data_IF_487928369176
#
_entry.id   IF_487928369176
#
_cell.length_a   1.000
_cell.length_b   1.000
_cell.length_c   1.000
_cell.angle_alpha   90.00
_cell.angle_beta   90.00
_cell.angle_gamma   90.00
#
_symmetry.space_group_name_H-M   'P 1'
#
loop_
_entity.id
_entity.type
_entity.pdbx_description
1 polymer ?
#
# COMPACT_ATOMS: atom_id res chain seq x y z
N UNK A 1 15.33 6.12 -6.56
CA UNK A 1 14.00 5.73 -6.51
C UNK A 1 13.61 5.74 -7.66
N UNK A 2 12.71 4.92 -8.32
CA UNK A 2 12.23 4.65 -9.61
C UNK A 2 11.39 5.30 -9.94
N UNK A 3 10.52 6.05 -11.09
CA UNK A 3 9.13 6.76 -11.17
C UNK A 3 8.58 5.19 -11.94
N UNK A 4 7.65 5.11 -11.59
CA UNK A 4 6.80 3.81 -11.94
C UNK A 4 5.84 4.18 -13.16
N UNK A 5 4.94 5.42 -12.39
CA UNK A 5 3.94 6.05 -12.65
C UNK A 5 3.48 7.64 -12.94
N UNK A 6 3.02 8.17 -14.06
CA UNK A 6 2.86 9.44 -13.90
C UNK A 6 1.59 9.76 -14.77
N UNK A 7 0.53 10.11 -13.82
CA UNK A 7 -1.10 10.60 -14.44
C UNK A 7 -0.91 12.01 -14.28
N UNK A 8 -2.32 12.61 -14.03
CA UNK A 8 -2.34 13.69 -13.85
C UNK A 8 -2.63 14.22 -12.65
N UNK A 9 -1.79 15.31 -12.22
CA UNK A 9 -1.47 15.80 -10.38
C UNK A 9 -1.36 14.30 -9.86
N UNK A 10 -0.79 13.32 -10.29
CA UNK A 10 0.04 12.06 -9.63
C UNK A 10 0.93 11.80 -9.99
N UNK A 11 1.65 11.14 -9.44
CA UNK A 11 2.75 9.99 -9.74
C UNK A 11 3.00 9.11 -8.48
N UNK A 12 3.77 7.73 -8.82
CA UNK A 12 3.86 6.89 -8.22
C UNK A 12 5.65 6.31 -8.14
N UNK A 13 6.11 6.35 -7.27
CA UNK A 13 7.84 5.86 -6.96
C UNK A 13 7.87 5.08 -6.28
N UNK A 14 8.89 3.92 -6.93
CA UNK A 14 9.48 2.88 -6.06
C UNK A 14 10.80 2.99 -5.60
N UNK A 15 10.87 2.75 -4.02
CA UNK A 15 12.05 2.77 -3.83
C UNK A 15 12.64 1.14 -3.89
N UNK A 16 13.68 1.33 -4.62
CA UNK A 16 14.73 -0.12 -4.72
C UNK A 16 14.89 -1.20 -3.38
N UNK A 17 15.09 -2.17 -3.01
CA UNK A 17 15.98 -3.19 -2.32
C UNK A 17 15.12 -2.99 -0.69
N UNK A 18 13.80 -2.32 -0.86
CA UNK A 18 13.02 -2.64 0.38
C UNK A 18 12.58 -4.12 0.30
N UNK A 19 12.17 -4.71 1.42
CA UNK A 19 11.24 -5.68 1.62
C UNK A 19 10.57 -5.76 2.38
N UNK A 20 9.47 -5.15 2.80
CA UNK A 20 8.25 -5.33 2.08
C UNK A 20 8.88 -4.06 0.73
N UNK A 21 8.11 -4.02 -0.25
CA UNK A 21 8.07 -3.13 -0.91
C UNK A 21 7.49 -1.74 -0.65
N UNK A 22 8.25 -0.85 -0.62
CA UNK A 22 8.06 0.52 -0.77
C UNK A 22 7.73 1.80 -1.79
N UNK A 23 6.76 2.20 -1.26
CA UNK A 23 6.13 3.11 -2.79
C UNK A 23 5.85 4.78 -2.02
N UNK A 24 6.20 5.93 -2.75
CA UNK A 24 5.93 7.14 -2.75
C UNK A 24 4.67 7.36 -3.48
N UNK A 25 3.73 7.36 -2.94
CA UNK A 25 2.45 8.26 -3.98
C UNK A 25 2.59 9.71 -3.88
N UNK A 26 2.76 10.55 -4.89
CA UNK A 26 2.97 11.82 -4.97
C UNK A 26 1.27 12.20 -5.27
N UNK A 27 0.61 12.84 -4.69
CA UNK A 27 -1.09 13.25 -5.09
C UNK A 27 -0.83 15.21 -5.13
N UNK A 28 -0.93 15.85 -6.27
CA UNK A 28 -0.94 17.01 -6.03
C UNK A 28 -1.81 18.19 -5.21
N UNK A 29 -2.72 16.94 -4.37
CA UNK A 29 -3.76 17.83 -3.27
C UNK A 29 -3.29 17.56 -2.11
N UNK A 30 -3.39 16.02 -1.99
CA UNK A 30 -2.88 15.67 -0.77
C UNK A 30 -1.33 15.05 -0.22
N UNK A 31 -0.52 15.66 -1.16
CA UNK A 31 0.96 15.76 -1.09
C UNK A 31 1.82 14.57 -0.95
N UNK A 32 2.49 14.02 -0.74
CA UNK A 32 3.31 12.78 -0.19
C UNK A 32 2.85 11.55 0.59
N UNK A 33 2.50 10.59 -0.14
CA UNK A 33 2.44 9.60 1.11
C UNK A 33 3.26 8.56 0.90
N UNK A 34 4.40 7.96 1.83
CA UNK A 34 5.30 7.00 1.96
C UNK A 34 4.56 6.10 2.52
N UNK A 35 4.47 4.58 1.13
CA UNK A 35 3.74 3.77 1.67
C UNK A 35 4.93 2.34 1.95
N UNK A 36 4.47 2.34 3.07
CA UNK A 36 5.68 1.28 3.89
C UNK A 36 7.12 1.96 4.07
N UNK A 37 7.89 1.91 5.40
CA UNK A 37 8.93 2.20 5.40
C UNK A 37 10.46 1.15 5.34
N UNK A 38 11.70 1.55 4.54
CA UNK A 38 12.75 0.56 4.70
C UNK A 38 13.02 0.78 5.29
N UNK A 39 14.66 -0.29 6.20
CA UNK A 39 15.16 0.63 7.06
C UNK A 39 16.00 1.62 6.99
N UNK A 40 15.82 2.37 7.99
CA UNK A 40 16.02 3.86 7.56
C UNK A 40 17.58 4.49 7.12
N UNK A 41 17.10 5.46 6.02
CA UNK A 41 18.54 5.54 5.44
C UNK A 41 18.47 7.42 5.08
N UNK A 42 19.14 8.36 5.69
CA UNK A 42 18.98 9.40 5.82
C UNK A 42 19.70 10.41 4.28
N UNK A 43 20.42 9.38 3.75
CA UNK A 43 19.84 9.96 1.73
C UNK A 43 18.99 9.47 1.12
N UNK A 44 18.68 8.93 1.52
CA UNK A 44 17.23 8.19 1.51
C UNK A 44 15.94 8.84 1.94
N UNK A 45 16.16 9.37 2.66
CA UNK A 45 15.12 10.54 2.95
C UNK A 45 14.74 11.52 2.59
N UNK A 46 16.15 12.06 2.18
CA UNK A 46 16.67 13.57 1.37
C UNK A 46 16.09 13.44 0.10
N UNK A 47 16.47 12.01 -0.29
CA UNK A 47 15.67 11.89 -1.96
C UNK A 47 14.43 12.32 -1.76
N UNK A 48 13.48 11.09 -0.82
CA UNK A 48 12.06 11.27 -0.77
C UNK A 48 11.97 12.68 -0.57
N UNK A 49 12.41 13.32 0.43
CA UNK A 49 11.76 15.12 0.66
C UNK A 49 12.37 15.73 -0.90
N UNK A 50 13.03 15.85 -1.58
CA UNK A 50 13.41 16.31 -2.92
C UNK A 50 11.87 15.96 -4.31
N UNK A 51 11.21 14.95 -4.16
CA UNK A 51 10.55 14.76 -4.62
C UNK A 51 9.43 14.77 -4.56
N UNK A 52 8.89 14.97 -3.37
CA UNK A 52 8.03 15.43 -2.56
C UNK A 52 7.67 15.67 -1.30
N UNK A 53 7.37 16.71 -0.79
CA UNK A 53 6.97 16.83 0.90
C UNK A 53 5.59 15.68 1.35
N UNK A 54 6.38 14.80 2.04
CA UNK A 54 5.61 13.82 2.63
C UNK A 54 5.09 14.29 3.75
N UNK A 55 3.43 14.03 3.59
CA UNK A 55 2.26 14.19 4.83
C UNK A 55 2.47 13.34 5.74
N UNK A 56 1.97 12.04 4.86
CA UNK A 56 1.84 10.62 6.00
C UNK A 56 2.93 9.20 5.18
N UNK A 57 2.95 8.57 6.70
CA UNK A 57 3.91 7.12 6.10
C UNK A 57 2.74 6.24 6.37
N UNK A 58 2.30 5.90 5.63
CA UNK A 58 1.08 5.04 5.99
C UNK A 58 1.38 3.16 6.01
N UNK A 59 1.28 2.37 6.53
CA UNK A 59 1.50 1.04 6.77
C UNK A 59 0.54 0.10 6.95
N UNK A 60 0.09 -0.70 5.51
CA UNK A 60 -0.70 -1.52 4.84
C UNK A 60 -0.79 -2.30 6.11
N UNK A 61 0.40 -2.76 6.57
CA UNK A 61 0.02 -3.71 7.77
C UNK A 61 1.86 -3.41 8.26
N UNK A 62 1.59 -4.21 9.67
CA UNK A 62 3.17 -4.13 10.45
C UNK A 62 4.27 -4.65 9.62
N UNK A 63 3.76 -5.60 8.86
CA UNK A 63 5.65 -6.19 8.24
C UNK A 63 6.41 -4.88 7.22
N UNK A 64 5.51 -3.74 6.99
CA UNK A 64 6.20 -2.80 6.40
C UNK A 64 6.91 -1.61 7.04
N UNK A 65 6.62 -1.82 8.15
CA UNK A 65 7.17 -0.87 9.80
C UNK A 65 8.17 -0.76 9.90
N UNK A 66 9.42 -0.04 8.92
CA UNK A 66 10.75 -0.18 10.06
C UNK A 66 11.13 1.25 10.40
N UNK A 67 11.90 1.25 11.53
CA UNK A 67 12.60 2.65 11.93
C UNK A 67 11.20 3.81 11.65
N UNK A 68 10.31 3.24 12.15
CA UNK A 68 9.03 4.29 12.04
C UNK A 68 9.56 5.79 12.62
N UNK A 69 9.99 5.76 13.60
CA UNK A 69 10.52 6.90 14.44
C UNK A 69 11.52 7.77 13.59
N UNK A 70 12.16 6.83 13.05
CA UNK A 70 13.23 8.02 11.88
C UNK A 70 12.71 8.12 10.86
N UNK A 71 12.15 7.73 10.32
CA UNK A 71 11.26 8.05 8.86
C UNK A 71 10.55 9.57 9.47
N UNK A 72 9.51 9.29 10.70
CA UNK A 72 8.57 10.11 11.09
C UNK A 72 8.95 11.49 11.30
N UNK A 73 10.37 11.25 11.83
CA UNK A 73 11.05 12.45 12.22
C UNK A 73 11.99 13.21 10.94
N UNK A 74 12.40 12.46 10.47
CA UNK A 74 13.43 12.90 8.99
C UNK A 74 11.92 13.29 7.82
N UNK A 75 11.17 13.15 8.13
CA UNK A 75 10.21 13.36 7.17
C UNK A 75 9.18 14.56 7.53
N UNK A 76 9.44 14.69 8.69
CA UNK A 76 8.26 15.66 9.68
C UNK A 76 6.92 15.09 9.45
N UNK A 77 6.41 14.30 8.90
CA UNK A 77 5.47 13.31 8.22
C UNK A 77 4.39 12.58 9.77
N UNK A 78 3.41 12.45 9.64
CA UNK A 78 2.44 11.71 10.09
C UNK A 78 2.35 10.28 10.08
N UNK A 79 2.25 9.45 11.18
CA UNK A 79 2.47 8.08 10.92
C UNK A 79 1.21 7.22 10.74
N UNK A 80 0.65 6.45 10.28
CA UNK A 80 -0.49 6.02 9.51
C UNK A 80 -0.61 4.56 9.90
N UNK A 81 -1.72 3.69 11.01
CA UNK A 81 -1.69 2.32 10.21
C UNK A 81 -3.04 1.75 10.95
N UNK A 82 -3.69 1.44 10.99
CA UNK A 82 -4.90 0.35 11.28
C UNK A 82 -4.83 0.19 12.92
N UNK A 83 -5.90 0.44 14.21
CA UNK A 83 -6.08 0.26 15.30
C UNK A 83 -5.12 -0.91 15.81
N UNK A 84 -5.67 -2.23 14.82
CA UNK A 84 -5.45 -3.98 15.45
C UNK A 84 -3.69 -3.89 14.94
N UNK A 85 -3.13 -3.26 14.10
CA UNK A 85 -1.78 -3.15 13.79
C UNK A 85 -0.77 -2.15 14.84
N UNK A 86 -1.25 -1.22 15.36
CA UNK A 86 -0.77 -0.30 16.12
C UNK A 86 0.18 -1.25 17.49
N UNK A 87 -0.61 -1.82 17.61
CA UNK A 87 -0.12 -2.86 18.62
C UNK A 87 1.25 -3.47 18.49
N UNK A 88 1.50 -3.86 17.33
CA UNK A 88 2.66 -4.75 16.87
C UNK A 88 3.33 -4.14 16.08
N UNK A 89 3.78 -2.63 15.57
CA UNK A 89 4.27 -1.60 15.38
C UNK A 89 5.62 -1.25 16.37
N UNK A 90 6.50 -1.15 16.35
CA UNK A 90 7.71 -0.72 16.44
C UNK A 90 7.69 0.84 16.26
N UNK A 91 7.10 1.74 17.03
CA UNK A 91 7.75 3.26 16.88
C UNK A 91 6.23 3.96 16.94
N UNK A 92 6.64 4.84 17.04
CA UNK A 92 5.03 6.08 16.94
C UNK A 92 4.16 5.87 15.82
N UNK A 93 2.67 5.75 15.98
CA UNK A 93 1.77 6.11 15.27
C UNK A 93 0.51 7.19 15.74
N UNK A 94 0.71 8.11 14.97
CA UNK A 94 -0.07 9.55 14.86
C UNK A 94 -1.57 9.01 15.07
N UNK A 95 -1.76 8.35 14.04
CA UNK A 95 -3.02 8.39 13.73
C UNK A 95 -3.70 6.54 13.49
N UNK A 96 -4.18 6.16 14.49
CA UNK A 96 -4.89 4.83 14.51
C UNK A 96 -6.54 4.83 13.55
N UNK A 97 -6.19 4.30 12.07
CA UNK A 97 -7.44 4.26 11.45
C UNK A 97 -8.24 3.21 11.62
N UNK A 98 -9.85 3.35 12.05
CA UNK A 98 -10.44 2.52 11.91
C UNK A 98 -11.06 2.00 10.71
N UNK A 99 -11.21 1.11 10.15
CA UNK A 99 -11.82 0.82 8.64
C UNK A 99 -13.21 1.52 8.17
N UNK A 100 -12.88 2.56 7.01
CA UNK A 100 -13.42 3.78 6.52
C UNK A 100 -13.39 4.79 6.29
N UNK A 101 -12.11 5.17 6.82
CA UNK A 101 -11.36 6.32 7.14
C UNK A 101 -11.16 7.00 5.82
N UNK A 102 -11.42 8.25 5.85
CA UNK A 102 -10.95 8.73 4.28
C UNK A 102 -10.23 9.81 4.46
N UNK A 103 -9.16 10.14 3.60
CA UNK A 103 -8.16 11.57 3.83
C UNK A 103 -8.46 11.98 2.52
N UNK A 104 -8.85 13.41 2.86
CA UNK A 104 -9.11 14.48 1.45
C UNK A 104 -10.48 14.41 0.42
N UNK A 105 -11.28 13.01 0.83
CA UNK A 105 -12.36 12.99 0.00
C UNK A 105 -11.58 11.76 -1.24
N UNK A 106 -10.02 11.71 -1.45
CA UNK A 106 -9.88 11.50 -2.52
C UNK A 106 -9.15 10.21 -2.13
N UNK A 107 -8.68 9.99 -1.15
CA UNK A 107 -7.72 8.61 -0.50
C UNK A 107 -8.90 7.85 0.44
N UNK A 108 -9.11 6.78 0.39
CA UNK A 108 -9.74 5.89 1.04
C UNK A 108 -8.60 5.05 1.88
N UNK A 109 -8.89 4.55 2.66
CA UNK A 109 -8.02 3.19 3.40
C UNK A 109 -9.29 1.98 3.10
N UNK A 110 -9.19 1.09 2.73
CA UNK A 110 -9.51 0.19 2.85
C UNK A 110 -9.48 -0.99 3.72
N UNK A 111 -10.03 -1.62 4.62
CA UNK A 111 -9.73 -2.73 5.43
C UNK A 111 -9.64 -4.00 4.88
N UNK A 112 -8.77 -5.12 4.37
CA UNK A 112 -8.86 -6.04 3.95
C UNK A 112 -7.77 -7.24 5.19
N UNK A 113 -8.49 -7.36 6.03
CA UNK A 113 -8.13 -8.20 6.91
C UNK A 113 -7.75 -9.41 6.68
N UNK A 114 -6.92 -10.34 6.94
CA UNK A 114 -6.50 -11.62 6.79
C UNK A 114 -4.83 -11.76 6.71
N UNK A 115 -4.57 -11.54 5.90
CA UNK A 115 -2.97 -11.69 6.46
C UNK A 115 -2.53 -11.49 7.31
N UNK A 116 -3.02 -9.93 8.17
CA UNK A 116 -2.90 -9.94 9.52
C UNK A 116 -4.34 -9.20 9.92
N UNK A 117 -4.88 -8.78 11.28
CA UNK A 117 -5.91 -8.55 11.71
C UNK A 117 -6.19 -7.34 11.07
N UNK A 118 -5.09 -6.02 10.64
CA UNK A 118 -5.75 -4.95 10.45
C UNK A 118 -5.14 -4.54 9.37
N UNK A 119 -4.35 -5.86 8.50
CA UNK A 119 -4.01 -5.67 6.91
C UNK A 119 -5.08 -4.22 5.95
N UNK A 120 -4.81 -3.77 5.89
CA UNK A 120 -5.57 -2.67 5.15
C UNK A 120 -4.79 -1.81 3.65
N UNK A 121 -5.48 -1.90 2.87
CA UNK A 121 -5.40 -0.82 1.33
C UNK A 121 -5.17 0.44 1.93
N UNK A 122 -4.68 0.94 0.76
CA UNK A 122 -4.53 2.82 0.69
C UNK A 122 -5.22 2.75 -1.34
N UNK A 123 -6.16 3.45 -1.31
CA UNK A 123 -6.67 4.06 -2.85
C UNK A 123 -6.27 5.43 -2.82
N UNK A 124 -5.99 5.54 -3.78
CA UNK A 124 -6.35 7.21 -4.70
C UNK A 124 -7.52 7.04 -5.33
N UNK A 125 -8.79 7.32 -5.16
CA UNK A 125 -10.04 7.27 -5.89
C UNK A 125 -9.63 8.31 -7.65
N UNK A 126 -8.80 8.97 -7.40
CA UNK A 126 -8.82 9.93 -8.95
C UNK A 126 -8.65 9.24 -9.97
N UNK A 127 -9.05 9.70 -10.97
CA UNK A 127 -9.09 8.95 -12.16
C UNK A 127 -7.86 9.04 -13.07
N UNK A 128 -7.30 7.74 -13.19
CA UNK A 128 -7.17 6.42 -12.61
C UNK A 128 -7.04 5.68 -11.72
N UNK A 129 -7.73 5.05 -11.23
CA UNK A 129 -7.34 4.89 -9.94
C UNK A 129 -6.19 4.10 -9.64
N UNK A 130 -5.68 3.88 -8.37
CA UNK A 130 -4.34 3.55 -8.31
C UNK A 130 -4.48 2.99 -6.34
N UNK A 131 -3.83 1.55 -6.15
CA UNK A 131 -4.42 1.18 -4.95
C UNK A 131 -3.35 0.59 -4.72
N UNK A 132 -2.55 0.21 -3.71
CA UNK A 132 -1.78 -0.34 -2.71
C UNK A 132 -1.84 -1.42 -1.73
N UNK A 133 -1.82 -2.56 -2.02
CA UNK A 133 -2.77 -3.79 -1.36
C UNK A 133 -2.04 -3.64 -0.05
N UNK A 134 -0.71 -3.30 -0.24
CA UNK A 134 0.14 -4.37 0.82
C UNK A 134 0.35 -5.63 0.67
N UNK A 135 -0.05 -6.44 2.21
CA UNK A 135 0.04 -8.22 1.66
C UNK A 135 -1.42 -8.17 1.73
N UNK A 136 -2.32 -7.75 1.51
CA UNK A 136 -3.73 -8.57 0.89
C UNK A 136 -3.37 -9.03 0.02
N UNK A 137 -2.79 -8.83 -1.12
CA UNK A 137 -2.56 -9.65 -2.51
C UNK A 137 -0.95 -9.55 -2.78
N UNK A 138 -1.00 -10.72 -3.54
CA UNK A 138 0.57 -10.10 -4.07
C UNK A 138 0.99 -10.36 -5.39
N UNK A 139 1.75 -9.56 -5.70
CA UNK A 139 1.93 -10.06 -7.09
C UNK A 139 2.40 -11.82 -7.53
N UNK A 140 1.64 -12.54 -8.48
CA UNK A 140 2.89 -12.98 -9.44
C UNK A 140 2.78 -12.22 -10.34
N UNK A 141 2.41 -12.50 -11.83
CA UNK A 141 2.41 -11.57 -12.83
C UNK A 141 1.63 -10.09 -12.80
N UNK A 142 0.36 -10.86 -12.38
CA UNK A 142 -1.03 -9.29 -11.72
C UNK A 142 -0.78 -9.98 -10.25
N UNK A 143 -1.39 -8.81 -9.49
CA UNK A 143 -1.78 -8.97 -7.85
C UNK A 143 -2.95 -10.07 -8.37
N UNK A 144 -2.51 -11.41 -7.19
CA UNK A 144 -3.61 -12.20 -6.82
C UNK A 144 -3.49 -12.66 -5.69
N UNK A 145 -4.83 -13.47 -5.06
CA UNK A 145 -4.42 -13.81 -3.63
C UNK A 145 -3.75 -15.36 -3.99
N UNK A 146 -3.28 -15.27 -2.51
CA UNK A 146 -1.88 -16.38 -2.35
C UNK A 146 -2.32 -16.47 -0.65
N UNK A 147 -2.63 -18.05 -0.52
CA UNK A 147 -3.30 -18.47 0.81
C UNK A 147 -1.41 -18.50 1.69
N UNK A 148 -1.33 -18.13 2.83
CA UNK A 148 0.17 -18.86 3.55
C UNK A 148 -0.57 -18.96 4.78
N UNK A 149 0.64 -20.21 5.27
CA UNK A 149 0.42 -20.82 6.70
C UNK A 149 0.12 -19.77 7.83
N UNK A 150 0.85 -19.13 7.94
CA UNK A 150 0.22 -17.63 9.10
C UNK A 150 -0.61 -16.97 8.94
N UNK A 151 -1.48 -16.83 8.08
CA UNK A 151 -2.51 -15.54 7.30
C UNK A 151 -3.55 -15.92 8.90
N UNK A 152 -3.35 -14.82 9.15
CA UNK A 152 -4.64 -14.35 10.29
C UNK A 152 -6.18 -15.02 10.01
N UNK A 153 -6.53 -14.97 8.77
CA UNK A 153 -7.87 -15.87 8.50
C UNK A 153 -7.70 -15.58 6.99
N UNK A 154 -7.31 -16.59 6.60
CA UNK A 154 -7.32 -16.60 4.66
C UNK A 154 -9.25 -16.29 4.12
N UNK A 155 -10.03 -16.94 5.02
CA UNK A 155 -11.48 -16.80 4.67
C UNK A 155 -11.75 -14.99 4.71
N UNK A 156 -10.98 -14.76 5.44
CA UNK A 156 -11.48 -12.64 5.57
C UNK A 156 -10.67 -12.35 4.03
N UNK A 157 -9.34 -13.04 3.56
CA UNK A 157 -8.46 -12.31 2.61
C UNK A 157 -9.46 -13.03 1.51
N UNK A 158 -9.86 -14.18 1.11
CA UNK A 158 -10.38 -13.84 0.24
C UNK A 158 -12.34 -13.10 0.12
N UNK A 159 -12.63 -12.84 1.27
CA UNK A 159 -13.83 -11.60 1.37
C UNK A 159 -13.36 -10.41 1.14
N UNK A 160 -12.05 -10.24 1.23
CA UNK A 160 -11.32 -8.41 1.15
C UNK A 160 -11.37 -8.76 -0.42
N UNK A 161 -10.94 -9.64 -1.19
CA UNK A 161 -10.24 -9.89 -2.28
C UNK A 161 -11.83 -9.69 -3.22
N UNK A 162 -12.94 -10.49 -3.05
CA UNK A 162 -14.35 -10.08 -3.97
C UNK A 162 -14.88 -8.59 -3.57
N UNK A 163 -14.37 -8.32 -2.41
CA UNK A 163 -15.15 -6.65 -2.14
C UNK A 163 -14.66 -6.00 -2.74
N UNK A 164 -13.01 -5.95 -3.37
CA UNK A 164 -11.86 -5.50 -4.16
C UNK A 164 -12.62 -5.35 -5.69
N UNK A 165 -13.50 -6.10 -6.17
CA UNK A 165 -13.98 -6.25 -7.29
C UNK A 165 -14.80 -5.40 -7.82
N UNK A 166 -15.73 -4.69 -7.22
CA UNK A 166 -16.52 -3.24 -7.26
C UNK A 166 -15.74 -2.03 -7.42
N UNK A 167 -14.63 -2.11 -7.14
CA UNK A 167 -13.66 -1.12 -6.94
C UNK A 167 -12.93 -0.57 -8.61
N UNK A 168 -13.20 0.35 -8.82
CA UNK A 168 -12.28 1.17 -10.35
C UNK A 168 -11.14 1.78 -9.80
N UNK A 169 -9.99 1.03 -10.42
CA UNK A 169 -8.86 1.45 -10.43
C UNK A 169 -8.06 0.75 -11.72
N UNK A 170 -6.66 1.33 -11.88
CA UNK A 170 -6.30 0.83 -13.40
C UNK A 170 -4.77 -0.08 -12.59
N UNK A 171 -4.43 1.19 -11.35
CA UNK A 171 -2.66 0.76 -10.67
C UNK A 171 -3.22 0.09 -9.91
N UNK A 172 -2.10 -1.15 -9.23
CA UNK A 172 -2.43 -2.09 -8.10
C UNK A 172 -0.63 -1.85 -7.71
N UNK A 173 -0.46 -2.18 -6.41
CA UNK A 173 0.91 -2.68 -5.90
C UNK A 173 0.84 -3.24 -4.53
N UNK A 174 1.55 -4.25 -4.26
CA UNK A 174 1.65 -5.03 -3.38
C UNK A 174 2.91 -5.07 -2.92
N UNK A 175 3.37 -5.68 -1.80
CA UNK A 175 3.93 -5.69 -0.65
C UNK A 175 5.61 -6.90 -0.97
N UNK A 176 4.95 -7.45 -2.28
CA UNK A 176 5.88 -8.28 -2.46
C UNK A 176 6.51 -7.82 -4.26
N UNK A 177 6.08 -6.24 -4.74
CA UNK A 177 6.28 -5.93 -6.00
C UNK A 177 7.98 -5.90 -6.36
N UNK A 178 8.05 -6.52 -7.38
CA UNK A 178 9.72 -6.75 -7.99
C UNK A 178 9.58 -5.77 -9.60
N UNK A 179 10.75 -4.79 -9.54
CA UNK A 179 10.23 -4.09 -10.60
C UNK A 179 11.12 -4.50 -11.83
N UNK A 180 9.86 -4.59 -12.95
CA UNK A 180 11.04 -4.74 -14.18
C UNK A 180 10.62 -6.44 -14.04
N UNK A 181 9.75 -7.36 -13.14
CA UNK A 181 8.94 -8.43 -13.11
C UNK A 181 7.43 -8.54 -12.89
N UNK A 182 6.95 -7.37 -12.12
CA UNK A 182 5.42 -7.54 -11.45
C UNK A 182 4.94 -6.21 -12.37
N UNK A 183 3.46 -6.69 -12.67
CA UNK A 183 2.75 -5.99 -14.02
C UNK A 183 1.53 -5.08 -12.68
N UNK A 184 1.71 -3.85 -12.53
CA UNK A 184 0.74 -2.89 -11.71
C UNK A 184 -0.42 -2.21 -12.43
N UNK A 185 -0.22 -2.56 -14.01
CA UNK A 185 -1.60 -1.39 -14.94
C UNK A 185 -1.07 -0.96 -16.22
N UNK A 186 -1.97 -0.55 -16.61
CA UNK A 186 -3.18 -0.21 -16.82
C UNK A 186 -3.74 -1.71 -16.93
N UNK A 187 -4.94 -1.89 -16.30
CA UNK A 187 -5.93 -2.85 -16.50
C UNK A 187 -5.75 -3.86 -15.49
N UNK A 188 -5.08 -3.30 -14.07
CA UNK A 188 -5.06 -4.35 -12.77
C UNK A 188 -6.20 -4.48 -12.20
N UNK A 189 -7.26 -3.89 -12.52
CA UNK A 189 -8.34 -4.21 -11.79
C UNK A 189 -9.09 -5.62 -12.30
N UNK A 190 -9.18 -5.50 -13.90
CA UNK A 190 -9.27 -7.12 -14.52
C UNK A 190 -8.73 -7.80 -14.33
N UNK A 191 -7.29 -7.29 -14.33
CA UNK A 191 -6.56 -8.58 -14.36
C UNK A 191 -6.76 -9.32 -13.14
N UNK A 192 -6.93 -8.75 -11.80
CA UNK A 192 -7.07 -9.38 -10.37
C UNK A 192 -8.59 -9.94 -10.63
N UNK A 193 -9.55 -9.66 -10.88
CA UNK A 193 -11.01 -10.42 -11.11
C UNK A 193 -10.77 -11.44 -11.67
N UNK A 194 -10.16 -11.62 -12.78
CA UNK A 194 -9.70 -12.73 -13.87
C UNK A 194 -8.91 -13.99 -12.49
N UNK A 195 -7.80 -13.54 -12.01
CA UNK A 195 -7.56 -13.87 -11.35
C UNK A 195 -8.07 -14.96 -9.97
N UNK A 196 -8.75 -14.14 -9.40
CA UNK A 196 -9.98 -14.16 -8.16
C UNK A 196 -10.76 -15.62 -8.72
N UNK A 197 -11.47 -15.16 -10.26
CA UNK A 197 -12.31 -15.80 -10.49
C UNK A 197 -11.43 -16.98 -10.85
N UNK A 198 -10.75 -17.42 -11.03
CA UNK A 198 -9.69 -18.92 -11.52
C UNK A 198 -9.43 -19.68 -9.98
N UNK A 199 -9.43 -18.66 -9.29
CA UNK A 199 -8.87 -19.64 -7.86
C UNK A 199 -9.85 -19.86 -7.22
N UNK A 200 -11.38 -18.78 -7.03
CA UNK A 200 -12.12 -19.51 -6.55
C UNK A 200 -13.02 -20.96 -6.75
N UNK A 201 -12.66 -21.26 -7.70
CA UNK A 201 -12.94 -22.15 -9.01
C UNK A 201 -12.20 -23.48 -8.30
N UNK A 202 -10.87 -23.28 -8.53
CA UNK A 202 -9.69 -25.25 -8.03
C UNK A 202 -10.52 -25.14 -6.55
#
# INVERSE_FOLDING_TARGET
>A
MIQLLEVVERAVWYLPGSVPACFLLVDGRAGGILVNSPPFDARLAAIVERVAKVRFVFFPSRFGATDVAQWRAALAARTVATAEECPAISGPIDEAIDGGVRIHGRLDFLTLSGRTRGTCALRSKTDPGIVFFGPALEHGDWPLLRAHDDDYSYENRVLGAVAVQDLRFEFAFCDNYVHGRSRFGPGAAEAIRVNLASELRA
#
